data_IF_506148553356
#
_entry.id   IF_506148553356
#
_cell.length_a   1.000
_cell.length_b   1.000
_cell.length_c   1.000
_cell.angle_alpha   90.00
_cell.angle_beta   90.00
_cell.angle_gamma   90.00
#
_symmetry.space_group_name_H-M   'P 1'
#
loop_
_entity.id
_entity.type
_entity.pdbx_description
1 polymer ?
#
# COMPACT_ATOMS: atom_id res chain seq x y z
N UNK A 1 23.65 11.43 13.77
CA UNK A 1 22.14 11.82 13.33
C UNK A 1 21.25 11.31 12.45
N UNK A 2 20.30 11.10 12.66
CA UNK A 2 19.35 9.83 12.36
C UNK A 2 18.65 10.09 10.99
N UNK A 3 19.00 9.59 10.40
CA UNK A 3 18.86 9.30 8.64
C UNK A 3 17.03 10.11 8.62
N UNK A 4 16.68 11.45 8.15
CA UNK A 4 15.91 12.12 8.13
C UNK A 4 14.62 10.90 7.00
N UNK A 5 15.54 10.03 6.16
CA UNK A 5 15.06 9.41 5.30
C UNK A 5 14.11 8.12 5.16
N UNK A 6 14.69 7.58 6.42
CA UNK A 6 13.54 6.08 7.38
C UNK A 6 12.75 6.69 8.08
N UNK A 7 12.69 8.00 8.94
CA UNK A 7 11.44 8.36 9.21
C UNK A 7 10.08 8.76 8.24
N UNK A 8 10.91 9.32 7.03
CA UNK A 8 9.69 9.19 6.19
C UNK A 8 9.22 8.22 5.15
N UNK A 9 10.28 7.32 5.01
CA UNK A 9 9.79 5.82 4.72
C UNK A 9 8.77 5.20 5.64
N UNK A 10 8.96 5.22 6.62
CA UNK A 10 7.86 4.07 7.26
C UNK A 10 6.18 4.95 7.50
N UNK A 11 6.28 6.00 7.42
CA UNK A 11 5.53 7.45 7.15
C UNK A 11 4.59 7.02 5.82
N UNK A 12 5.30 6.82 4.63
CA UNK A 12 5.00 6.67 3.26
C UNK A 12 4.25 5.14 3.25
N UNK A 13 5.03 4.64 3.60
CA UNK A 13 3.97 3.05 3.61
C UNK A 13 3.10 2.85 4.29
N UNK A 14 3.17 3.78 5.43
CA UNK A 14 1.66 4.02 6.34
C UNK A 14 0.36 4.01 5.27
N UNK A 15 0.78 5.29 4.64
CA UNK A 15 -0.41 6.74 3.77
C UNK A 15 -0.72 5.57 2.87
N UNK A 16 0.30 4.67 1.82
CA UNK A 16 0.27 3.65 1.39
C UNK A 16 -0.77 2.56 1.57
N UNK A 17 -0.41 2.18 3.10
CA UNK A 17 -1.19 0.97 3.38
C UNK A 17 -2.50 1.39 4.15
N UNK A 18 -2.68 2.60 4.11
CA UNK A 18 -4.54 3.52 4.17
C UNK A 18 -4.67 3.33 3.07
N UNK A 19 -4.22 4.16 1.85
CA UNK A 19 -4.73 4.20 0.73
C UNK A 19 -5.02 2.81 -0.21
N UNK A 20 -4.32 1.55 0.20
CA UNK A 20 -4.73 0.50 -0.48
C UNK A 20 -6.43 -0.08 0.58
N UNK A 21 -6.02 0.12 2.02
CA UNK A 21 -7.14 -0.09 2.32
C UNK A 21 -8.50 0.59 1.97
N UNK A 22 -8.30 1.60 1.65
CA UNK A 22 -9.71 2.55 1.41
C UNK A 22 -9.77 2.21 -0.11
N UNK A 23 -9.49 2.03 -1.19
CA UNK A 23 -9.14 1.41 -2.26
C UNK A 23 -10.20 -0.51 -2.28
N UNK A 24 -9.81 -1.10 -1.41
CA UNK A 24 -10.13 -2.48 -1.05
C UNK A 24 -12.00 -1.89 -0.27
N UNK A 25 -11.99 -1.71 0.48
CA UNK A 25 -13.30 -1.07 0.67
C UNK A 25 -14.22 -0.54 -0.35
N UNK A 26 -13.69 0.55 -0.95
CA UNK A 26 -14.40 0.86 -1.75
C UNK A 26 -15.03 -0.25 -2.81
N UNK A 27 -13.81 -1.06 -3.47
CA UNK A 27 -14.30 -2.36 -4.12
C UNK A 27 -15.49 -3.20 -3.50
N UNK A 28 -15.44 -3.30 -2.46
CA UNK A 28 -16.18 -4.25 -1.56
C UNK A 28 -17.48 -3.43 -1.62
N UNK A 29 -17.76 -2.34 -1.28
CA UNK A 29 -18.82 -1.42 -1.80
C UNK A 29 -19.22 -1.56 -3.22
N UNK A 30 -18.78 -2.27 -3.77
CA UNK A 30 -19.38 -2.16 -5.55
C UNK A 30 -18.88 -1.26 -6.27
N UNK A 31 -18.15 -0.15 -5.46
CA UNK A 31 -17.65 1.03 -6.48
C UNK A 31 -17.17 0.68 -7.67
N UNK A 32 -16.85 1.38 -9.09
CA UNK A 32 -15.87 1.24 -10.18
C UNK A 32 -16.33 -0.46 -10.35
N UNK A 33 -17.62 -0.99 -10.96
CA UNK A 33 -17.62 -1.86 -11.70
C UNK A 33 -16.88 -2.24 -13.40
N UNK A 34 -17.09 -1.31 -13.56
CA UNK A 34 -16.65 -1.51 -14.84
C UNK A 34 -14.75 -1.63 -15.08
N UNK A 35 -14.05 -1.69 -13.72
CA UNK A 35 -12.73 -1.43 -13.47
C UNK A 35 -12.26 -1.87 -12.65
N UNK A 36 -13.18 -2.96 -11.80
CA UNK A 36 -13.01 -4.03 -10.37
C UNK A 36 -11.82 -4.60 -10.57
N UNK A 37 -11.19 -4.82 -11.91
CA UNK A 37 -10.89 -6.75 -11.94
C UNK A 37 -9.01 -5.77 -12.11
N UNK A 38 -9.20 -4.85 -12.84
CA UNK A 38 -7.89 -4.18 -12.61
C UNK A 38 -7.64 -3.49 -11.76
N UNK A 39 -8.40 -2.58 -10.44
CA UNK A 39 -8.25 -1.89 -9.08
C UNK A 39 -8.36 -3.12 -8.21
N UNK A 40 -8.25 -4.31 -8.00
CA UNK A 40 -8.48 -5.39 -7.37
C UNK A 40 -6.70 -6.39 -7.64
N UNK A 41 -6.25 -6.19 -9.10
CA UNK A 41 -4.68 -6.27 -9.61
C UNK A 41 -3.88 -5.01 -8.97
N UNK A 42 -4.24 -4.19 -9.16
CA UNK A 42 -3.56 -2.29 -8.19
C UNK A 42 -3.64 -3.18 -6.94
N UNK A 43 -4.78 -3.06 -6.29
CA UNK A 43 -4.46 -3.91 -4.94
C UNK A 43 -3.71 -4.72 -4.32
N UNK A 44 -4.06 -5.74 -4.74
CA UNK A 44 -2.75 -6.80 -4.63
C UNK A 44 -1.27 -6.27 -5.39
N UNK A 45 -1.26 -5.51 -6.18
CA UNK A 45 0.24 -5.25 -6.34
C UNK A 45 0.52 -4.56 -5.36
N UNK A 46 -0.21 -3.02 -4.65
CA UNK A 46 0.11 -2.53 -3.83
C UNK A 46 0.71 -3.17 -2.58
N UNK A 47 -0.42 -3.75 -1.78
CA UNK A 47 -0.09 -5.19 -0.74
C UNK A 47 1.14 -5.83 -0.87
N UNK A 48 1.45 -6.61 -2.05
CA UNK A 48 3.01 -7.02 -2.81
C UNK A 48 4.22 -6.47 -2.70
N UNK A 49 3.85 -5.34 -2.84
CA UNK A 49 4.99 -4.28 -2.34
C UNK A 49 5.36 -3.42 -1.01
N UNK A 50 4.20 -3.32 -0.32
CA UNK A 50 4.29 -3.10 1.30
C UNK A 50 4.49 -4.06 1.83
N UNK A 51 4.19 -5.17 1.45
CA UNK A 51 4.96 -6.53 2.14
C UNK A 51 6.48 -6.39 2.34
N UNK A 52 6.99 -6.09 0.57
CA UNK A 52 8.37 -6.40 -0.17
C UNK A 52 9.32 -4.86 0.57
N UNK A 53 8.69 -4.33 0.96
CA UNK A 53 9.66 -2.63 1.47
C UNK A 53 9.36 -3.09 3.00
N UNK A 54 8.27 -3.36 3.25
CA UNK A 54 8.56 -3.88 5.13
C UNK A 54 9.35 -4.94 5.34
N UNK A 55 9.34 -5.83 4.53
CA UNK A 55 10.60 -7.25 4.99
C UNK A 55 11.64 -6.60 5.01
N UNK A 56 12.35 -5.87 3.65
CA UNK A 56 13.57 -5.44 3.65
C UNK A 56 13.69 -3.87 4.29
N UNK A 57 12.76 -3.73 5.34
CA UNK A 57 13.18 -2.81 6.02
C UNK A 57 13.64 -3.39 7.02
N UNK A 58 13.61 -4.60 7.54
CA UNK A 58 13.72 -5.37 8.61
C UNK A 58 15.75 -5.34 9.05
N UNK A 59 16.84 -5.06 8.08
CA UNK A 59 17.65 -5.35 7.85
C UNK A 59 18.52 -3.63 7.66
N UNK A 60 18.66 -2.65 8.70
CA UNK A 60 19.72 -1.77 9.07
C UNK A 60 20.01 -1.08 10.82
#
# INVERSE_FOLDING_TARGET
>A
MQDLNTANQGDLIFKLDKDRAWLLENLDKGKWPEIRCELAELERKLSKFIISVQENNVDI
#
